data_IF_213194957788
#
_entry.id   IF_213194957788
#
_cell.length_a   1.000
_cell.length_b   1.000
_cell.length_c   1.000
_cell.angle_alpha   90.00
_cell.angle_beta   90.00
_cell.angle_gamma   90.00
#
_symmetry.space_group_name_H-M   'P 1'
#
loop_
_entity.id
_entity.type
_entity.pdbx_description
1 polymer ?
#
# COMPACT_ATOMS: atom_id res chain seq x y z
N UNK A 1 -62.89 24.13 -68.71
CA UNK A 1 -63.04 23.12 -69.01
C UNK A 1 -61.53 22.41 -69.34
N UNK A 2 -61.88 21.37 -69.13
CA UNK A 2 -61.00 20.27 -69.27
C UNK A 2 -60.14 19.49 -67.87
N UNK A 3 -60.54 18.85 -67.93
CA UNK A 3 -60.42 17.60 -66.57
C UNK A 3 -59.09 16.54 -67.48
N UNK A 4 -57.85 16.45 -66.38
CA UNK A 4 -56.93 15.53 -66.31
C UNK A 4 -57.34 14.73 -65.31
N UNK A 5 -57.31 13.69 -65.40
CA UNK A 5 -57.02 12.54 -64.09
C UNK A 5 -55.94 11.73 -64.70
N UNK A 6 -54.94 11.82 -63.52
CA UNK A 6 -53.67 10.98 -63.83
C UNK A 6 -53.14 10.28 -62.12
N UNK A 7 -53.61 8.97 -62.76
CA UNK A 7 -53.71 7.86 -61.72
C UNK A 7 -52.47 7.92 -60.89
N UNK A 8 -51.74 7.72 -59.72
CA UNK A 8 -50.48 7.42 -59.18
C UNK A 8 -50.42 6.42 -57.88
N UNK A 9 -49.62 5.83 -58.56
CA UNK A 9 -48.89 4.45 -57.70
C UNK A 9 -48.70 4.03 -56.51
N UNK A 10 -49.73 3.53 -55.40
CA UNK A 10 -49.23 3.07 -54.52
C UNK A 10 -47.32 1.71 -54.33
N UNK A 11 -46.34 2.83 -54.30
CA UNK A 11 -45.46 2.10 -53.37
C UNK A 11 -45.53 2.08 -52.50
N UNK A 12 -45.07 0.41 -51.97
CA UNK A 12 -45.27 -0.02 -50.54
C UNK A 12 -43.51 0.26 -50.32
N UNK A 13 -43.09 1.20 -49.87
CA UNK A 13 -42.01 1.19 -49.14
C UNK A 13 -41.35 0.26 -48.37
N UNK A 14 -40.50 -1.18 -48.28
CA UNK A 14 -40.41 -1.27 -47.17
C UNK A 14 -39.14 -0.65 -46.80
N UNK A 15 -39.64 0.12 -44.96
CA UNK A 15 -38.79 0.42 -44.52
C UNK A 15 -37.80 -0.68 -43.61
N UNK A 16 -36.65 -0.94 -44.30
CA UNK A 16 -35.25 -1.76 -43.33
C UNK A 16 -35.31 -0.59 -42.35
N UNK A 17 -35.76 -1.28 -41.04
CA UNK A 17 -35.31 -0.25 -39.79
C UNK A 17 -33.54 -1.62 -39.66
N UNK A 18 -32.63 -0.70 -40.02
CA UNK A 18 -30.99 -0.99 -39.84
C UNK A 18 -31.49 -0.85 -38.04
N UNK A 19 -31.33 -1.44 -37.55
CA UNK A 19 -30.55 -1.58 -35.68
C UNK A 19 -29.56 -1.54 -35.77
N UNK A 20 -29.12 -0.40 -35.77
CA UNK A 20 -27.38 -0.21 -35.65
C UNK A 20 -27.47 -0.66 -34.27
N UNK A 21 -26.53 -1.27 -33.70
CA UNK A 21 -26.91 -1.99 -32.70
C UNK A 21 -25.13 -1.06 -32.08
N UNK A 22 -25.53 0.04 -31.19
CA UNK A 22 -24.41 0.58 -31.26
C UNK A 22 -23.99 0.22 -29.95
N UNK A 23 -22.99 -0.43 -29.87
CA UNK A 23 -22.33 -0.75 -28.54
C UNK A 23 -21.39 0.50 -28.05
N UNK A 24 -22.64 0.94 -27.20
CA UNK A 24 -22.02 1.82 -26.00
C UNK A 24 -20.90 1.29 -25.37
N UNK A 25 -20.10 2.14 -25.67
CA UNK A 25 -18.49 1.75 -24.81
C UNK A 25 -19.13 1.93 -23.14
N UNK A 26 -18.55 0.71 -23.22
CA UNK A 26 -18.87 0.42 -21.23
C UNK A 26 -17.79 1.40 -20.83
N UNK A 27 -18.21 2.46 -20.17
CA UNK A 27 -17.80 3.28 -19.56
C UNK A 27 -16.80 2.66 -18.67
N UNK A 28 -16.00 2.70 -18.07
CA UNK A 28 -15.32 1.78 -17.26
C UNK A 28 -16.40 1.53 -16.04
N UNK A 29 -16.65 0.34 -15.59
CA UNK A 29 -17.46 0.26 -14.13
C UNK A 29 -16.20 0.49 -13.38
N UNK A 30 -16.67 1.78 -12.32
CA UNK A 30 -16.05 2.63 -11.84
C UNK A 30 -15.17 0.98 -10.92
N UNK A 31 -13.91 1.44 -10.31
CA UNK A 31 -12.91 0.90 -9.98
C UNK A 31 -13.29 0.33 -8.57
N UNK A 32 -13.33 -0.77 -7.95
CA UNK A 32 -14.10 -1.80 -7.42
C UNK A 32 -13.45 -1.84 -6.08
N UNK A 33 -13.54 -2.44 -5.18
CA UNK A 33 -12.58 -2.67 -3.90
C UNK A 33 -12.92 -4.37 -3.04
N UNK A 34 -11.98 -4.20 -3.11
CA UNK A 34 -11.26 -6.00 -2.52
C UNK A 34 -10.90 -5.79 -0.80
N UNK A 35 -12.14 -6.73 -0.06
CA UNK A 35 -12.25 -6.58 1.04
C UNK A 35 -11.29 -7.72 1.97
N UNK A 36 -11.13 -8.18 2.85
CA UNK A 36 -10.13 -9.37 3.49
C UNK A 36 -10.04 -9.34 4.88
N UNK A 37 -9.56 -9.85 5.08
CA UNK A 37 -8.56 -10.41 6.73
C UNK A 37 -7.93 -11.72 6.63
N UNK A 38 -6.62 -11.11 7.13
CA UNK A 38 -5.42 -12.39 7.04
C UNK A 38 -5.41 -12.79 8.58
N UNK A 39 -5.34 -14.02 8.62
CA UNK A 39 -5.39 -14.64 9.81
C UNK A 39 -4.25 -15.83 10.16
N UNK A 40 -3.91 -15.93 11.31
CA UNK A 40 -2.95 -17.27 11.58
C UNK A 40 -4.00 -18.14 11.84
N UNK A 41 -3.48 -18.83 11.17
CA UNK A 41 -4.19 -20.52 11.17
C UNK A 41 -3.39 -21.23 12.11
N UNK A 42 -4.53 -21.79 13.03
CA UNK A 42 -4.29 -22.58 14.28
C UNK A 42 -3.79 -21.63 15.95
N UNK A 43 -3.28 -22.34 16.48
CA UNK A 43 -2.81 -21.60 18.11
C UNK A 43 -1.94 -20.73 17.50
N UNK A 44 -1.70 -19.42 18.20
CA UNK A 44 -0.90 -17.92 17.61
C UNK A 44 0.34 -18.41 18.09
N UNK A 45 1.31 -18.17 18.60
CA UNK A 45 2.70 -18.36 19.03
C UNK A 45 2.43 -17.65 20.51
N UNK A 46 2.94 -17.42 21.52
CA UNK A 46 3.23 -16.32 22.61
C UNK A 46 3.73 -15.21 22.25
N UNK A 47 3.58 -13.89 22.42
CA UNK A 47 4.45 -13.08 21.94
C UNK A 47 6.10 -13.10 22.06
N UNK A 48 6.48 -13.17 21.30
CA UNK A 48 8.26 -12.77 21.89
C UNK A 48 8.52 -11.43 22.19
N UNK A 49 9.01 -11.46 23.31
CA UNK A 49 9.63 -10.28 24.21
C UNK A 49 10.79 -10.17 24.01
N UNK A 50 11.43 -8.79 23.72
CA UNK A 50 12.58 -8.10 23.40
C UNK A 50 12.72 -7.14 24.80
N UNK A 51 13.73 -8.05 25.36
CA UNK A 51 14.71 -7.32 26.28
C UNK A 51 15.63 -6.14 26.10
N UNK A 52 15.23 -4.88 26.21
CA UNK A 52 15.78 -3.37 26.12
C UNK A 52 17.04 -3.50 26.94
N UNK A 53 18.33 -3.54 26.40
CA UNK A 53 19.12 -3.37 26.84
C UNK A 53 20.15 -1.76 26.81
N UNK A 54 19.78 -0.95 25.97
CA UNK A 54 20.37 0.13 25.80
C UNK A 54 19.35 1.16 25.82
N UNK A 55 19.27 2.92 26.52
CA UNK A 55 19.08 3.61 26.72
C UNK A 55 17.13 3.55 27.32
N UNK A 56 17.28 2.73 28.23
CA UNK A 56 15.84 2.24 29.03
C UNK A 56 14.77 3.38 29.82
N UNK A 57 15.69 4.52 29.74
CA UNK A 57 14.85 5.54 30.43
C UNK A 57 14.09 6.48 29.12
N UNK A 58 13.98 5.86 28.07
CA UNK A 58 13.39 6.43 26.67
C UNK A 58 12.53 5.22 26.22
N UNK A 59 13.60 3.86 26.04
CA UNK A 59 13.13 2.67 24.97
C UNK A 59 12.11 2.19 26.21
N UNK A 60 11.97 2.21 27.71
CA UNK A 60 11.57 0.94 28.56
C UNK A 60 12.46 -0.13 28.46
N UNK A 61 11.59 -1.13 29.44
CA UNK A 61 12.68 -2.42 29.85
C UNK A 61 12.48 -3.42 28.86
N UNK A 62 11.52 -3.70 28.14
CA UNK A 62 11.10 -4.69 27.66
C UNK A 62 10.15 -4.15 26.47
N UNK A 63 10.02 -4.80 25.22
CA UNK A 63 8.54 -4.66 24.23
C UNK A 63 8.12 -5.91 23.35
N UNK A 64 6.93 -6.04 23.39
CA UNK A 64 6.88 -6.88 22.59
C UNK A 64 7.44 -6.92 21.03
N UNK A 65 8.27 -8.06 19.90
CA UNK A 65 8.87 -7.87 19.34
C UNK A 65 7.49 -8.05 17.88
N UNK A 66 7.72 -6.81 17.07
CA UNK A 66 6.89 -7.00 16.25
C UNK A 66 7.15 -7.85 14.52
N UNK A 67 7.60 -8.61 14.64
CA UNK A 67 7.95 -9.77 13.94
C UNK A 67 6.69 -10.59 13.34
N UNK A 68 6.20 -10.91 14.59
CA UNK A 68 4.52 -11.51 14.06
C UNK A 68 3.40 -10.73 15.35
N UNK A 69 2.86 -10.30 14.84
CA UNK A 69 2.00 -9.83 15.49
C UNK A 69 0.59 -10.30 15.32
N UNK A 70 -0.10 -10.93 16.26
CA UNK A 70 -1.68 -11.87 15.95
C UNK A 70 -2.37 -11.00 17.08
N UNK A 71 -3.58 -10.14 16.58
CA UNK A 71 -4.75 -9.63 17.33
C UNK A 71 -5.20 -11.15 18.22
N UNK A 72 -5.99 -10.77 18.66
CA UNK A 72 -7.40 -11.51 19.41
C UNK A 72 -8.13 -12.36 18.65
N UNK A 73 -8.55 -12.11 17.30
CA UNK A 73 -9.23 -12.55 16.47
C UNK A 73 -9.25 -13.51 16.15
N UNK A 74 -7.45 -13.74 16.11
CA UNK A 74 -6.24 -14.27 14.90
C UNK A 74 -5.70 -13.48 13.70
N UNK A 75 -6.15 -12.49 13.74
CA UNK A 75 -5.95 -11.39 12.68
C UNK A 75 -4.11 -11.33 12.37
N UNK A 76 -3.70 -11.36 11.61
CA UNK A 76 -1.99 -10.70 11.51
C UNK A 76 -1.87 -9.48 11.05
N UNK A 77 -1.76 -8.88 11.72
CA UNK A 77 -1.31 -7.26 11.46
C UNK A 77 0.04 -6.79 10.96
N UNK A 78 0.02 -5.59 9.92
CA UNK A 78 1.22 -5.89 9.25
C UNK A 78 1.69 -6.51 7.83
N UNK A 79 0.49 -7.18 7.57
CA UNK A 79 0.68 -7.74 6.40
C UNK A 79 0.84 -7.25 5.25
N UNK A 80 1.31 -7.05 4.34
CA UNK A 80 1.60 -6.48 2.84
C UNK A 80 0.13 -7.30 1.55
N UNK A 81 -0.94 -7.14 1.42
CA UNK A 81 -1.71 -7.65 0.78
C UNK A 81 -1.30 -6.45 -0.60
N UNK A 82 -1.06 -7.42 -1.80
CA UNK A 82 -1.10 -6.60 -3.27
C UNK A 82 -1.73 -7.51 -4.20
N UNK A 83 -2.48 -6.86 -5.22
CA UNK A 83 -2.96 -7.42 -6.30
C UNK A 83 -2.04 -8.09 -7.61
N UNK A 84 -2.14 -8.88 -7.45
CA UNK A 84 -1.06 -9.65 -8.58
C UNK A 84 -1.10 -9.31 -10.47
N UNK A 85 -0.59 -8.90 -11.12
CA UNK A 85 -0.71 -8.45 -12.43
C UNK A 85 -1.65 -7.28 -12.02
N UNK A 86 -1.87 -6.19 -11.53
CA UNK A 86 -1.92 -4.56 -11.24
C UNK A 86 -1.33 -4.05 -12.02
N UNK A 87 -1.77 -3.11 -12.98
CA UNK A 87 -1.18 -2.40 -13.70
C UNK A 87 -1.54 -0.84 -14.00
N UNK A 88 -0.92 0.44 -14.02
CA UNK A 88 -0.81 1.50 -13.49
C UNK A 88 0.03 1.92 -12.59
N UNK A 89 0.45 3.48 -12.33
CA UNK A 89 1.23 3.48 -11.34
C UNK A 89 0.90 3.99 -9.57
N UNK A 90 1.65 3.46 -8.86
CA UNK A 90 0.55 3.40 -7.96
C UNK A 90 0.67 5.41 -7.24
N UNK A 91 -0.64 5.16 -6.87
CA UNK A 91 -1.15 6.46 -6.67
C UNK A 91 -0.35 7.27 -5.62
N UNK A 92 -0.29 8.86 -6.25
CA UNK A 92 0.98 9.65 -5.09
C UNK A 92 -0.13 9.91 -3.86
N UNK A 93 0.79 9.70 -2.50
CA UNK A 93 0.34 9.73 -0.70
C UNK A 93 -0.58 10.99 -1.23
N UNK A 94 -1.68 11.27 -0.68
CA UNK A 94 -1.73 12.47 -0.42
C UNK A 94 -1.16 13.48 1.03
N UNK A 95 -0.64 12.59 1.46
CA UNK A 95 0.49 13.19 2.72
C UNK A 95 2.08 12.43 2.33
N UNK A 96 3.21 13.39 2.53
CA UNK A 96 4.31 12.42 2.20
C UNK A 96 4.36 11.82 3.63
N UNK A 97 4.98 10.62 3.01
CA UNK A 97 5.22 9.02 3.61
C UNK A 97 6.08 9.55 4.76
N UNK A 98 5.73 8.97 6.49
CA UNK A 98 6.95 8.84 7.37
C UNK A 98 7.02 7.63 7.97
N UNK A 99 8.46 7.41 8.41
CA UNK A 99 8.60 6.18 9.70
C UNK A 99 9.47 6.86 10.56
N UNK A 100 8.68 6.59 11.23
CA UNK A 100 9.20 7.12 12.30
C UNK A 100 9.70 6.44 14.13
N UNK A 101 10.73 6.97 14.47
CA UNK A 101 11.80 6.33 15.27
C UNK A 101 10.54 6.58 16.51
N UNK A 102 10.18 5.59 17.24
CA UNK A 102 9.28 6.23 18.48
C UNK A 102 8.82 5.03 19.39
N UNK A 103 9.38 5.33 20.27
CA UNK A 103 9.20 4.01 21.36
C UNK A 103 10.48 3.12 21.59
N UNK A 104 11.70 3.37 20.45
CA UNK A 104 12.95 2.89 20.14
C UNK A 104 11.76 1.72 19.39
N UNK A 105 11.56 2.01 18.38
CA UNK A 105 10.55 0.92 17.73
C UNK A 105 10.25 2.18 16.30
N UNK A 106 10.24 1.37 14.42
CA UNK A 106 9.96 2.59 13.67
C UNK A 106 8.52 2.17 13.56
N UNK A 107 8.14 3.07 13.43
CA UNK A 107 6.29 3.40 13.60
C UNK A 107 5.77 4.01 11.91
N UNK A 108 5.46 3.30 11.14
CA UNK A 108 4.65 2.11 11.05
C UNK A 108 6.06 1.00 11.26
N UNK A 109 5.44 -0.19 11.43
CA UNK A 109 6.42 -1.19 11.09
C UNK A 109 6.71 -1.85 10.15
N UNK A 110 5.49 -1.56 9.28
CA UNK A 110 5.54 -1.58 7.72
C UNK A 110 5.17 -0.58 6.79
N UNK A 111 5.44 0.82 6.22
CA UNK A 111 4.81 1.55 5.15
C UNK A 111 5.11 1.05 3.84
N UNK A 112 3.84 1.55 2.80
CA UNK A 112 3.85 0.79 1.47
C UNK A 112 4.17 2.28 1.06
N UNK A 113 4.70 2.53 0.19
CA UNK A 113 5.50 3.77 -0.47
C UNK A 113 5.00 3.82 -2.28
N UNK A 114 4.91 4.13 -3.36
CA UNK A 114 5.10 4.03 -4.46
C UNK A 114 6.78 4.41 -5.19
N UNK A 115 6.82 3.73 -6.17
CA UNK A 115 8.53 3.97 -6.53
C UNK A 115 8.63 5.83 -7.00
N UNK A 116 9.68 5.90 -6.41
CA UNK A 116 10.00 7.38 -6.68
C UNK A 116 9.72 8.10 -5.58
N UNK A 117 8.79 7.59 -4.52
CA UNK A 117 8.70 7.99 -2.92
C UNK A 117 10.02 8.83 -2.23
N UNK A 118 9.65 9.87 -1.80
CA UNK A 118 10.47 10.26 -0.19
C UNK A 118 9.83 10.06 0.68
N UNK A 119 10.38 9.44 1.58
CA UNK A 119 10.14 9.06 2.78
C UNK A 119 10.85 9.94 3.91
N UNK A 120 9.91 10.52 4.89
CA UNK A 120 10.43 11.45 6.04
C UNK A 120 10.77 10.40 7.25
N UNK A 121 12.11 10.17 7.66
CA UNK A 121 12.67 9.72 8.74
C UNK A 121 12.42 10.58 9.76
N UNK A 122 12.13 10.52 11.35
CA UNK A 122 11.46 11.03 11.58
C UNK A 122 12.28 10.49 13.06
N UNK A 123 12.41 11.76 14.18
CA UNK A 123 13.11 10.97 15.68
C UNK A 123 12.34 11.84 16.51
N UNK A 124 11.33 10.93 17.02
CA UNK A 124 10.32 11.65 17.86
C UNK A 124 11.11 10.69 19.54
N UNK A 125 11.87 9.97 19.56
CA UNK A 125 12.39 9.41 20.97
C UNK A 125 13.29 10.63 21.53
N UNK A 126 14.19 11.46 21.03
CA UNK A 126 15.16 12.32 21.13
C UNK A 126 16.17 11.89 21.59
N UNK A 127 16.85 10.49 21.00
CA UNK A 127 18.13 10.21 21.41
C UNK A 127 19.07 9.62 20.15
N UNK A 128 20.20 9.09 20.08
CA UNK A 128 20.48 8.58 19.09
C UNK A 128 20.20 7.33 17.89
N UNK A 129 19.57 7.61 16.72
CA UNK A 129 19.43 6.65 16.43
C UNK A 129 20.15 6.36 14.62
N UNK A 130 20.03 5.25 14.31
CA UNK A 130 20.26 5.50 12.78
C UNK A 130 19.33 4.87 11.86
N UNK A 131 18.92 5.07 10.24
CA UNK A 131 18.50 4.39 9.36
C UNK A 131 19.33 3.91 8.74
N UNK A 132 19.19 2.23 9.03
CA UNK A 132 20.23 1.43 8.17
C UNK A 132 19.15 0.56 7.12
N UNK A 133 19.50 0.37 5.49
CA UNK A 133 18.26 -0.05 4.84
C UNK A 133 18.99 -1.43 3.96
N UNK A 134 18.62 -2.64 4.06
CA UNK A 134 18.90 -3.61 3.05
C UNK A 134 18.00 -4.23 2.01
N UNK A 135 19.32 -2.96 0.97
CA UNK A 135 18.56 -3.24 -0.54
C UNK A 135 19.40 -3.43 -1.67
N UNK A 136 18.93 -3.70 -2.88
CA UNK A 136 19.32 -4.23 -3.75
C UNK A 136 18.99 -4.13 -4.95
N UNK A 137 17.80 -3.20 -5.24
CA UNK A 137 17.36 -2.54 -6.12
C UNK A 137 17.87 -0.86 -5.85
N UNK A 138 17.24 -0.17 -4.89
CA UNK A 138 17.24 1.29 -4.31
C UNK A 138 19.20 1.02 -3.10
N UNK A 139 19.21 2.45 -3.62
CA UNK A 139 20.68 2.87 -2.61
C UNK A 139 20.48 1.86 -1.48
N UNK A 140 21.20 1.37 -0.92
CA UNK A 140 21.77 1.09 0.37
C UNK A 140 22.12 2.21 1.14
N UNK A 141 21.41 2.46 2.41
CA UNK A 141 21.66 3.81 3.25
C UNK A 141 22.06 3.03 4.51
N UNK A 142 23.30 3.64 5.35
CA UNK A 142 23.55 3.85 6.58
C UNK A 142 24.04 5.17 7.34
N UNK A 143 22.94 5.83 7.67
CA UNK A 143 23.19 7.61 8.25
C UNK A 143 22.62 7.18 9.45
N UNK A 144 23.64 8.22 10.74
CA UNK A 144 23.00 8.29 11.55
C UNK A 144 22.26 9.79 11.91
N UNK A 145 21.06 9.36 12.95
CA UNK A 145 20.32 10.46 12.71
C UNK A 145 19.99 10.82 14.73
N UNK A 146 21.50 11.66 14.82
CA UNK A 146 21.08 12.24 16.34
C UNK A 146 19.77 13.11 16.49
N UNK A 147 19.62 13.49 18.13
CA UNK A 147 18.29 14.18 18.38
C UNK A 147 18.07 15.34 18.38
N UNK A 148 18.99 15.94 17.57
CA UNK A 148 18.84 17.34 16.88
C UNK A 148 18.58 17.34 15.43
N UNK A 149 18.46 16.30 15.33
CA UNK A 149 17.97 15.79 13.49
C UNK A 149 16.59 15.56 13.66
N UNK A 150 15.61 16.15 13.79
CA UNK A 150 14.32 15.53 13.68
C UNK A 150 14.20 15.27 12.57
N UNK A 151 13.91 15.34 11.39
CA UNK A 151 13.86 14.50 10.04
C UNK A 151 15.24 14.55 9.37
N UNK A 152 14.91 13.32 8.42
CA UNK A 152 15.54 12.62 7.61
C UNK A 152 15.01 12.63 6.14
N UNK A 153 15.38 13.08 5.07
CA UNK A 153 14.75 12.48 3.74
C UNK A 153 15.34 11.71 2.80
N UNK A 154 14.67 10.39 2.66
CA UNK A 154 15.45 9.69 1.69
C UNK A 154 14.55 9.04 0.55
N UNK A 155 15.08 8.88 -0.26
CA UNK A 155 14.46 8.39 -1.78
C UNK A 155 14.28 7.22 -2.55
N UNK A 156 13.41 6.36 -2.45
CA UNK A 156 13.49 5.22 -3.23
C UNK A 156 12.66 4.92 -4.29
N UNK A 157 13.73 4.81 -5.16
CA UNK A 157 13.32 4.86 -6.85
C UNK A 157 12.67 3.56 -7.81
N UNK A 158 13.10 2.53 -6.37
CA UNK A 158 12.70 1.09 -7.39
C UNK A 158 11.71 0.18 -6.79
N UNK A 159 10.87 -0.65 -7.34
CA UNK A 159 10.03 -1.43 -6.69
C UNK A 159 11.31 -2.14 -5.68
N UNK A 160 10.63 -2.62 -4.56
CA UNK A 160 11.76 -3.86 -3.60
C UNK A 160 10.86 -3.55 -2.30
N UNK A 161 10.77 -4.33 -1.75
CA UNK A 161 10.73 -4.33 -0.38
C UNK A 161 12.21 -4.31 0.58
N UNK A 162 12.13 -3.26 0.91
CA UNK A 162 13.30 -2.89 1.99
C UNK A 162 13.08 -3.65 3.51
N UNK A 163 14.61 -3.87 3.94
CA UNK A 163 14.22 -4.45 4.85
C UNK A 163 15.05 -3.10 5.80
N UNK A 164 14.30 -2.52 7.14
CA UNK A 164 15.11 -1.22 7.95
C UNK A 164 15.65 -1.72 9.32
N UNK A 165 16.76 -1.13 9.85
CA UNK A 165 17.44 -1.51 11.07
C UNK A 165 17.77 -0.34 11.48
N UNK A 166 17.75 -0.19 12.75
CA UNK A 166 19.06 0.43 13.60
C UNK A 166 19.79 -0.50 14.32
N UNK A 167 21.01 0.01 14.55
CA UNK A 167 22.39 -0.75 14.57
C UNK A 167 22.76 0.07 16.23
N UNK A 168 22.53 1.35 16.16
CA UNK A 168 21.72 1.53 17.81
C UNK A 168 21.52 0.77 18.80
N UNK A 169 20.04 0.65 18.25
CA UNK A 169 19.25 -0.67 18.65
C UNK A 169 18.38 -1.83 17.75
N UNK A 170 19.44 -2.83 18.19
CA UNK A 170 19.46 -4.18 17.29
C UNK A 170 18.35 -4.41 17.33
N UNK A 171 17.14 -4.48 18.02
CA UNK A 171 15.78 -5.03 18.38
C UNK A 171 14.60 -3.87 17.53
N UNK A 172 15.21 -2.63 17.02
CA UNK A 172 14.50 -1.88 15.57
C UNK A 172 14.56 -2.80 14.48
N UNK A 173 13.63 -2.97 14.00
CA UNK A 173 13.39 -3.76 12.67
C UNK A 173 12.26 -3.42 12.11
N UNK A 174 12.21 -2.67 10.75
CA UNK A 174 10.95 -2.65 10.19
C UNK A 174 10.79 -2.20 8.72
N UNK A 175 9.82 -1.79 7.80
CA UNK A 175 9.97 -2.69 6.49
C UNK A 175 9.65 -1.36 5.77
N UNK A 176 10.12 -1.36 4.47
CA UNK A 176 9.56 0.02 3.60
C UNK A 176 9.43 -0.91 2.27
N UNK A 177 8.19 -0.92 1.94
CA UNK A 177 7.51 -1.82 0.52
C UNK A 177 7.70 -0.29 -0.57
N UNK A 178 8.26 -0.56 -1.34
CA UNK A 178 8.25 0.43 -2.32
C UNK A 178 7.60 -0.54 -3.32
N UNK A 179 6.28 0.16 -3.44
CA UNK A 179 5.07 -0.75 -4.57
C UNK A 179 5.59 -0.43 -6.31
N UNK A 180 5.06 -1.18 -7.02
CA UNK A 180 5.26 -1.34 -8.17
C UNK A 180 4.35 -0.97 -9.22
N UNK A 181 3.19 -0.84 -8.29
CA UNK A 181 1.61 -0.25 -8.92
C UNK A 181 0.49 0.25 -7.91
N UNK A 182 -0.56 0.33 -8.35
CA UNK A 182 -1.42 0.96 -7.46
C UNK A 182 -2.01 0.00 -5.84
N UNK A 183 -1.87 -1.09 -5.97
CA UNK A 183 -2.92 -2.08 -5.32
C UNK A 183 -2.01 -2.73 -4.26
N UNK A 184 -2.05 -1.85 -3.15
CA UNK A 184 -1.62 -2.55 -1.59
C UNK A 184 -2.50 -2.24 -0.59
N UNK A 185 -2.02 -2.92 0.30
CA UNK A 185 -2.61 -2.85 1.37
C UNK A 185 -1.78 -3.12 2.58
N UNK A 186 -2.16 -2.62 3.87
CA UNK A 186 -1.67 -2.78 5.04
C UNK A 186 -2.68 -3.72 5.72
N UNK A 187 -2.62 -4.88 6.41
CA UNK A 187 -3.39 -5.11 7.66
C UNK A 187 -3.21 -4.71 8.71
N UNK A 188 -4.52 -4.40 9.53
CA UNK A 188 -4.78 -3.53 10.61
C UNK A 188 -4.50 -4.84 11.53
N UNK A 189 -4.81 -4.79 13.32
CA UNK A 189 -4.86 -5.60 14.29
C UNK A 189 -5.57 -6.84 14.29
N UNK A 190 -6.60 -6.70 13.28
CA UNK A 190 -8.15 -7.70 13.32
C UNK A 190 -7.69 -8.66 12.33
N UNK A 191 -6.19 -8.15 11.33
CA UNK A 191 -5.80 -8.42 10.24
C UNK A 191 -6.47 -8.14 8.82
N UNK A 192 -7.72 -6.90 8.84
CA UNK A 192 -8.53 -6.76 8.00
C UNK A 192 -7.64 -6.02 7.22
N UNK A 193 -8.33 -5.81 5.80
CA UNK A 193 -7.32 -5.22 4.78
C UNK A 193 -8.25 -4.56 3.74
N UNK A 194 -8.07 -3.61 2.85
CA UNK A 194 -8.42 -3.07 2.00
C UNK A 194 -7.94 -2.39 0.45
N UNK A 195 -8.30 -3.27 -0.83
CA UNK A 195 -7.48 -2.43 -1.45
C UNK A 195 -8.70 -1.76 -2.44
N UNK A 196 -8.46 -0.63 -2.26
CA UNK A 196 -9.67 0.16 -2.95
C UNK A 196 -8.82 0.65 -4.67
N UNK A 197 -9.87 0.65 -5.55
CA UNK A 197 -9.18 1.32 -6.79
C UNK A 197 -8.61 0.17 -7.40
N UNK A 198 -9.53 -0.99 -7.61
CA UNK A 198 -9.55 -2.07 -8.02
C UNK A 198 -9.91 -2.20 -9.71
N UNK A 199 -8.97 -2.30 -10.35
CA UNK A 199 -9.79 -1.81 -12.20
C UNK A 199 -9.93 -3.59 -12.59
N UNK A 200 -11.15 -2.95 -13.21
CA UNK A 200 -11.90 -4.76 -13.58
C UNK A 200 -11.03 -5.37 -14.88
N UNK A 201 -10.89 -6.64 -14.23
CA UNK A 201 -10.46 -7.54 -15.05
C UNK A 201 -10.05 -8.74 -14.50
N UNK A 202 -9.42 -9.55 -14.41
CA UNK A 202 -8.65 -10.76 -14.24
C UNK A 202 -7.18 -10.35 -13.52
N UNK A 203 -7.32 -10.62 -12.38
CA UNK A 203 -6.00 -10.46 -11.67
C UNK A 203 -5.63 -11.82 -10.85
#
# INVERSE_FOLDING_TARGET
MMRHWTVALCALGLAAALVWAGSTPVTAQGAGSIVGEVKFSGTPPAAKMVKVNKDTQVCGSDKPSEELVVGANKGIKNAVVSLAGAKGPAPKPAQKPALDQKGCQFTPHVIVVPAGAEVDILNSDGILHNIHTFSSANAAINKAQPKFKKVMTEKFDKPEIVKVQCDVHGWMQGWIVVGAHASYAVSDDSGAFKLDNVPPGKH
#
